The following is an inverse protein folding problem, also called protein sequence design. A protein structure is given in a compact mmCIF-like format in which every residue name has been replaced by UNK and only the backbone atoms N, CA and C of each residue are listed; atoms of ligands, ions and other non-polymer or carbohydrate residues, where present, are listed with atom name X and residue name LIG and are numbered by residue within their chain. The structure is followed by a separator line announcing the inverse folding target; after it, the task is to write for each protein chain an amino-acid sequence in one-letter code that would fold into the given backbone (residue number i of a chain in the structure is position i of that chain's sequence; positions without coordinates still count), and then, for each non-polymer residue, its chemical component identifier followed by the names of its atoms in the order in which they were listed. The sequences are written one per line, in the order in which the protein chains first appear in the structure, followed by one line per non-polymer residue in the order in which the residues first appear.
data_IF_325889366244
#
_entry.id   IF_325889366244
#
_cell.length_a   1.000
_cell.length_b   1.000
_cell.length_c   1.000
_cell.angle_alpha   90.00
_cell.angle_beta   90.00
_cell.angle_gamma   90.00
#
_symmetry.space_group_name_H-M   'P 1'
#
loop_
_entity.id
_entity.type
_entity.pdbx_description
1 polymer ?
#
# COMPACT_ATOMS: atom_id res chain seq x y z
N UNK A 1 -4.39 -30.36 -33.25
CA UNK A 1 -4.27 -28.43 -33.76
C UNK A 1 -5.59 -28.72 -32.67
N UNK A 2 -6.03 -28.17 -32.23
CA UNK A 2 -5.35 -26.89 -30.63
C UNK A 2 -5.76 -27.27 -29.69
N UNK A 3 -4.85 -27.88 -28.98
CA UNK A 3 -4.96 -28.33 -27.00
C UNK A 3 -3.77 -27.92 -26.38
N UNK A 4 -3.65 -26.33 -26.76
CA UNK A 4 -2.12 -25.91 -26.07
C UNK A 4 -2.40 -24.42 -26.31
N UNK A 5 -3.30 -23.44 -25.90
CA UNK A 5 -3.52 -22.25 -25.94
C UNK A 5 -3.67 -21.66 -23.79
N UNK A 6 -4.13 -22.78 -23.28
CA UNK A 6 -4.53 -22.22 -21.87
C UNK A 6 -4.00 -22.65 -20.84
N UNK A 7 -2.84 -22.19 -21.48
CA UNK A 7 -1.54 -21.91 -20.27
C UNK A 7 -0.45 -20.81 -19.94
N UNK A 8 -0.43 -20.00 -20.91
CA UNK A 8 -0.02 -19.04 -20.76
C UNK A 8 -0.67 -17.55 -20.43
N UNK A 9 -0.92 -17.62 -19.07
CA UNK A 9 -1.33 -16.17 -18.39
C UNK A 9 -0.49 -15.21 -18.66
N UNK A 10 -0.98 -14.44 -19.15
CA UNK A 10 0.27 -13.06 -20.06
C UNK A 10 0.62 -12.29 -18.46
N UNK A 11 1.99 -12.68 -18.59
CA UNK A 11 2.18 -12.14 -17.64
C UNK A 11 2.77 -10.38 -17.76
N UNK A 12 1.70 -10.06 -16.98
CA UNK A 12 1.37 -8.51 -17.01
C UNK A 12 1.92 -8.20 -15.68
N UNK A 13 2.88 -7.34 -15.33
CA UNK A 13 3.71 -6.76 -14.20
C UNK A 13 2.89 -5.90 -13.50
N UNK A 14 1.67 -5.22 -14.27
CA UNK A 14 0.38 -4.14 -13.76
C UNK A 14 -0.31 -5.03 -12.61
N UNK A 15 -0.78 -6.42 -13.52
CA UNK A 15 -1.64 -7.12 -13.04
C UNK A 15 -1.06 -8.02 -11.67
N UNK A 16 0.37 -8.36 -11.84
CA UNK A 16 0.93 -8.87 -10.54
C UNK A 16 0.98 -7.82 -9.58
N UNK A 17 1.09 -6.04 -9.49
CA UNK A 17 1.31 -5.53 -8.51
C UNK A 17 -0.08 -5.44 -7.91
N UNK A 18 -1.27 -5.20 -9.28
CA UNK A 18 -2.41 -5.00 -8.54
C UNK A 18 -3.31 -6.14 -7.87
N UNK A 19 -2.77 -7.49 -8.02
CA UNK A 19 -2.86 -8.60 -7.40
C UNK A 19 -2.53 -8.82 -5.65
N UNK A 20 -1.19 -7.99 -5.52
CA UNK A 20 -0.41 -8.18 -4.64
C UNK A 20 -1.19 -7.31 -3.65
N UNK A 21 -1.39 -5.80 -4.24
CA UNK A 21 -2.11 -4.76 -3.51
C UNK A 21 -3.47 -5.36 -2.81
N UNK A 22 -4.03 -6.16 -3.98
CA UNK A 22 -5.24 -6.77 -3.70
C UNK A 22 -5.54 -7.63 -2.31
N UNK A 23 -4.41 -8.21 -2.51
CA UNK A 23 -4.08 -9.25 -0.94
C UNK A 23 -3.94 -8.45 0.29
N UNK A 24 -2.95 -7.38 0.15
CA UNK A 24 -3.00 -6.32 1.28
C UNK A 24 -4.09 -6.09 1.67
N UNK A 25 -5.14 -5.79 0.70
CA UNK A 25 -6.26 -5.24 1.15
C UNK A 25 -7.35 -6.22 1.93
N UNK A 26 -7.15 -7.07 1.30
CA UNK A 26 -7.86 -8.40 1.80
C UNK A 26 -7.58 -8.69 3.23
N UNK A 27 -6.62 -9.13 3.71
CA UNK A 27 -5.76 -8.85 5.02
C UNK A 27 -5.82 -7.99 5.71
N UNK A 28 -6.35 -6.74 5.75
CA UNK A 28 -6.74 -5.51 6.37
C UNK A 28 -8.29 -5.55 6.74
N UNK A 29 -8.62 -5.99 5.57
CA UNK A 29 -10.18 -6.09 5.72
C UNK A 29 -11.52 -4.32 5.93
N UNK A 30 -12.01 -4.53 6.28
CA UNK A 30 -13.49 -3.42 6.01
C UNK A 30 -13.06 -2.41 6.70
N UNK A 31 -13.17 -1.14 6.33
CA UNK A 31 -12.87 0.24 7.52
C UNK A 31 -12.03 1.20 6.69
N UNK A 32 -12.26 2.48 7.22
CA UNK A 32 -11.78 3.54 6.66
C UNK A 32 -9.61 3.23 6.72
N UNK A 33 -9.31 3.95 5.40
CA UNK A 33 -8.23 2.71 5.44
C UNK A 33 -6.87 4.64 5.28
N UNK A 34 -5.95 4.15 5.45
CA UNK A 34 -4.87 5.01 5.27
C UNK A 34 -3.76 4.54 4.24
N UNK A 35 -3.32 5.16 3.46
CA UNK A 35 -2.01 4.84 2.34
C UNK A 35 -0.82 5.77 2.71
N UNK A 36 -0.04 5.09 3.66
CA UNK A 36 1.57 5.84 3.52
C UNK A 36 2.54 5.14 2.43
N UNK A 37 3.20 6.17 2.00
CA UNK A 37 3.94 5.54 0.84
C UNK A 37 5.12 6.69 0.72
N UNK A 38 6.18 5.96 0.49
CA UNK A 38 7.38 7.00 -0.05
C UNK A 38 7.09 7.35 -1.29
N UNK A 39 8.36 7.92 -1.87
CA UNK A 39 8.42 9.02 -2.86
C UNK A 39 7.96 8.18 -4.03
N UNK A 40 9.04 6.85 -4.28
CA UNK A 40 9.31 6.18 -5.87
C UNK A 40 7.31 5.34 -5.38
N UNK A 41 7.14 5.01 -4.47
CA UNK A 41 5.98 4.13 -3.68
C UNK A 41 5.11 4.54 -4.82
N UNK A 42 4.26 6.00 -4.50
CA UNK A 42 3.87 6.98 -5.04
C UNK A 42 3.58 7.05 -6.35
N UNK A 43 4.66 6.88 -7.02
CA UNK A 43 4.80 6.90 -8.71
C UNK A 43 3.83 5.81 -8.80
N UNK A 44 4.76 4.56 -8.24
CA UNK A 44 4.27 2.98 -8.93
C UNK A 44 2.67 2.75 -8.67
N UNK A 45 2.34 3.20 -7.47
CA UNK A 45 0.97 3.22 -6.77
C UNK A 45 -0.17 4.36 -8.30
N UNK A 46 0.24 4.73 -8.24
CA UNK A 46 -0.32 5.93 -9.32
C UNK A 46 -0.47 5.63 -10.73
N UNK A 47 0.65 4.67 -11.06
CA UNK A 47 0.59 4.04 -12.34
C UNK A 47 -0.09 3.01 -12.83
N UNK A 48 -0.37 2.27 -11.06
CA UNK A 48 -1.01 1.18 -11.46
C UNK A 48 -2.73 0.98 -10.75
N UNK A 49 -2.63 2.08 -10.02
CA UNK A 49 -4.18 2.09 -9.20
C UNK A 49 -4.48 3.73 -9.73
N UNK A 50 -5.73 3.58 -10.20
CA UNK A 50 -6.55 5.22 -10.21
C UNK A 50 -6.99 5.33 -9.16
N UNK A 51 -7.40 6.76 -8.56
CA UNK A 51 -7.50 7.17 -7.19
C UNK A 51 -8.77 6.76 -7.15
N UNK A 52 -9.88 7.30 -7.78
CA UNK A 52 -11.00 6.37 -8.00
C UNK A 52 -11.92 4.68 -7.51
N UNK A 53 -10.40 3.95 -8.02
CA UNK A 53 -10.21 2.49 -7.64
C UNK A 53 -9.99 2.36 -6.03
N UNK A 54 -8.88 3.21 -5.56
CA UNK A 54 -8.73 3.06 -4.51
C UNK A 54 -9.25 3.42 -3.43
N UNK A 55 -10.44 5.03 -3.37
CA UNK A 55 -11.64 4.93 -2.70
C UNK A 55 -12.45 3.92 -2.49
N UNK A 56 -13.09 3.31 -3.25
CA UNK A 56 -13.61 2.28 -3.44
C UNK A 56 -13.29 0.97 -2.61
N UNK A 57 -11.95 1.21 -2.34
CA UNK A 57 -11.52 0.03 -1.12
C UNK A 57 -11.47 0.66 0.03
N UNK A 58 -11.92 1.49 0.65
CA UNK A 58 -11.99 2.04 1.78
C UNK A 58 -10.51 3.37 2.02
N UNK A 59 -10.13 3.31 1.14
CA UNK A 59 -8.92 4.46 1.29
C UNK A 59 -9.10 5.56 0.98
N UNK A 60 -9.00 6.26 1.89
CA UNK A 60 -9.54 8.21 1.91
C UNK A 60 -8.16 8.89 1.54
N UNK A 61 -7.29 8.37 3.10
CA UNK A 61 -5.99 9.04 3.23
C UNK A 61 -4.81 8.67 2.37
N UNK A 62 -4.12 9.64 1.24
CA UNK A 62 -2.89 9.34 1.29
C UNK A 62 -1.96 9.89 1.69
N UNK A 63 -0.96 9.38 2.45
CA UNK A 63 0.38 10.48 3.09
C UNK A 63 1.39 10.07 2.42
N UNK A 64 2.94 10.79 2.63
CA UNK A 64 3.90 10.47 2.52
C UNK A 64 4.68 9.63 3.70
N UNK A 65 5.53 9.26 3.58
CA UNK A 65 6.00 9.06 5.20
C UNK A 65 7.16 9.86 6.08
N UNK A 66 7.82 11.00 5.09
CA UNK A 66 8.74 12.00 5.51
C UNK A 66 7.47 13.20 5.58
N UNK A 67 5.90 13.38 5.19
CA UNK A 67 5.77 14.02 5.57
C UNK A 67 3.82 13.91 5.78
N UNK A 68 4.10 13.00 7.25
CA UNK A 68 2.62 12.68 7.71
C UNK A 68 2.12 14.15 8.43
N UNK A 69 1.28 13.98 8.53
CA UNK A 69 -0.05 14.54 9.47
C UNK A 69 0.53 14.63 11.16
N UNK A 70 0.18 15.09 11.98
CA UNK A 70 0.07 15.37 13.31
C UNK A 70 -1.50 14.73 14.10
N UNK A 71 -1.94 14.90 12.93
CA UNK A 71 -3.62 14.79 13.92
C UNK A 71 -3.83 13.40 13.97
N UNK A 72 -4.22 12.91 15.00
CA UNK A 72 -4.46 11.49 15.93
C UNK A 72 -6.08 10.74 14.96
N UNK A 73 -5.75 9.98 14.71
CA UNK A 73 -7.13 9.23 13.47
C UNK A 73 -7.29 7.75 14.25
N UNK A 74 -7.70 7.47 15.26
CA UNK A 74 -7.70 6.06 16.22
C UNK A 74 -8.68 5.16 15.67
N UNK A 75 -9.65 5.44 14.83
CA UNK A 75 -10.56 4.46 13.92
C UNK A 75 -9.69 3.81 12.30
N UNK A 76 -8.69 4.96 11.99
CA UNK A 76 -8.57 4.79 10.65
C UNK A 76 -6.89 3.45 10.87
N UNK A 77 -7.32 2.23 9.81
CA UNK A 77 -6.26 1.81 10.00
C UNK A 77 -5.24 2.23 8.72
N UNK A 78 -3.95 2.21 8.88
CA UNK A 78 -2.97 2.55 8.39
C UNK A 78 -1.91 1.38 7.67
N UNK A 79 -1.91 1.43 5.99
CA UNK A 79 -0.92 0.56 5.28
C UNK A 79 -0.29 1.00 5.34
N UNK A 80 1.46 0.83 5.63
CA UNK A 80 2.87 0.87 5.02
C UNK A 80 2.80 0.68 3.75
N UNK A 81 3.15 1.06 2.74
CA UNK A 81 3.83 0.45 1.42
C UNK A 81 4.95 0.90 1.36
N UNK A 82 6.45 0.37 1.48
CA UNK A 82 7.64 1.25 1.95
C UNK A 82 9.07 0.26 1.23
N UNK A 83 9.79 1.17 1.08
CA UNK A 83 11.01 0.45 0.83
C UNK A 83 12.01 -0.24 2.10
N UNK A 84 12.32 -1.18 2.45
CA UNK A 84 13.04 -1.67 3.31
C UNK A 84 14.40 -0.86 3.54
N UNK A 85 14.11 0.49 3.44
CA UNK A 85 15.46 1.53 3.57
C UNK A 85 15.53 2.15 5.12
N UNK A 86 17.00 2.40 5.51
CA UNK A 86 17.13 2.51 6.44
C UNK A 86 16.31 3.95 7.05
N UNK A 87 16.26 4.90 6.10
CA UNK A 87 15.49 6.13 6.50
C UNK A 87 14.04 6.10 6.51
N UNK A 88 13.25 4.88 5.94
CA UNK A 88 12.04 4.52 6.14
C UNK A 88 11.91 4.07 7.47
N UNK A 89 12.78 3.14 7.95
CA UNK A 89 12.59 2.31 8.78
C UNK A 89 12.75 2.80 10.12
N UNK A 90 13.52 4.21 10.06
CA UNK A 90 14.16 5.29 11.36
C UNK A 90 12.52 6.02 11.39
N UNK A 91 11.78 6.57 10.44
CA UNK A 91 10.70 7.15 10.65
C UNK A 91 9.46 6.67 11.30
N UNK A 92 9.60 5.36 10.75
CA UNK A 92 8.56 4.46 10.64
C UNK A 92 8.21 4.03 12.42
N UNK A 93 9.94 4.06 12.94
CA UNK A 93 10.29 4.12 14.34
C UNK A 93 9.53 4.80 15.32
N UNK A 94 9.93 6.07 14.70
CA UNK A 94 9.46 7.04 15.53
C UNK A 94 7.93 7.15 15.45
N UNK A 95 7.29 7.05 14.71
CA UNK A 95 5.62 6.75 14.34
C UNK A 95 4.79 5.84 15.47
N UNK A 96 5.87 4.48 15.80
CA UNK A 96 5.19 3.64 16.26
C UNK A 96 5.77 3.87 17.88
N UNK A 97 6.20 4.59 18.71
CA UNK A 97 6.65 5.32 20.02
C UNK A 97 5.11 6.49 19.97
N UNK A 98 4.56 6.92 18.87
CA UNK A 98 3.43 8.03 19.14
C UNK A 98 2.54 7.19 18.38
N UNK A 99 1.95 6.35 18.27
CA UNK A 99 0.53 5.82 17.53
C UNK A 99 -0.51 6.86 17.78
N UNK A 100 -0.75 7.05 16.00
CA UNK A 100 -1.97 7.94 15.30
C UNK A 100 -2.45 7.08 14.33
N UNK A 101 -2.81 5.70 14.20
CA UNK A 101 -3.20 5.16 13.62
C UNK A 101 -3.70 3.98 14.46
N UNK A 102 -5.04 3.37 14.31
CA UNK A 102 -5.84 2.08 15.10
C UNK A 102 -4.84 1.17 14.89
N UNK A 103 -4.37 0.74 13.88
CA UNK A 103 -3.79 -0.32 13.75
C UNK A 103 -2.63 0.10 12.20
N UNK A 104 -1.57 -0.71 12.61
CA UNK A 104 -0.45 -0.61 11.54
C UNK A 104 -0.26 -1.84 10.74
N UNK A 105 -0.59 -2.26 9.35
CA UNK A 105 -0.27 -2.53 8.07
C UNK A 105 0.98 -2.25 7.81
N UNK A 106 2.45 -3.23 7.93
CA UNK A 106 3.58 -3.32 7.37
C UNK A 106 3.76 -3.82 5.83
N UNK A 107 4.30 -3.32 5.09
CA UNK A 107 4.69 -4.02 3.60
C UNK A 107 5.69 -3.32 2.83
N UNK A 108 6.84 -4.27 3.06
CA UNK A 108 8.15 -3.54 2.71
C UNK A 108 7.80 -4.61 1.11
N UNK A 109 8.42 -3.37 0.28
CA UNK A 109 8.92 -4.16 -1.13
C UNK A 109 10.29 -4.01 -1.35
N UNK A 110 10.85 -5.02 -2.00
CA UNK A 110 12.66 -4.89 -2.40
C UNK A 110 12.66 -5.29 -3.68
N UNK A 111 11.57 -5.33 -4.31
CA UNK A 111 12.16 -6.21 -5.87
C UNK A 111 11.24 -5.21 -7.28
N UNK A 112 10.61 -4.04 -7.23
CA UNK A 112 10.04 -3.29 -7.90
C UNK A 112 10.94 -2.91 -8.84
#
# INVERSE_FOLDING_TARGET
FFFTTSLFKKMDVINCVRNYFKRILKIVGSGIKALILDRETISIISLVFPQSELHKQEIYLFERIDSMSTDQLLFVKAIFVLRPTKENVNVLCGQLKSPRFSKYYLCFYDFL
#
